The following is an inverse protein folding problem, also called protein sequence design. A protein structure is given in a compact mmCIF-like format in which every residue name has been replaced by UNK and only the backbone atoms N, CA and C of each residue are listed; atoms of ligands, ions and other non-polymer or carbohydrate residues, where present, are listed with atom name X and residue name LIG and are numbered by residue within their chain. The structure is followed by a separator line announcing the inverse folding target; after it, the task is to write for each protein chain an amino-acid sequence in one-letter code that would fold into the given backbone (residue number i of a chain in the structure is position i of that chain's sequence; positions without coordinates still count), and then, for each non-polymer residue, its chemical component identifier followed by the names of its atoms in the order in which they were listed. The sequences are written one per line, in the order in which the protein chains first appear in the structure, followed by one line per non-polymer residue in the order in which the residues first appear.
data_IF_252273893357
#
_entry.id   IF_252273893357
#
_cell.length_a   1.000
_cell.length_b   1.000
_cell.length_c   1.000
_cell.angle_alpha   90.00
_cell.angle_beta   90.00
_cell.angle_gamma   90.00
#
_symmetry.space_group_name_H-M   'P 1'
#
loop_
_entity.id
_entity.type
_entity.pdbx_description
1 polymer ?
#
# COMPACT_ATOMS: atom_id res chain seq x y z
N UNK A 1 0.77 -30.00 40.72
CA UNK A 1 2.00 -28.82 40.40
C UNK A 1 0.57 -28.12 39.41
N UNK A 2 0.11 -27.52 38.99
CA UNK A 2 -0.61 -26.89 38.01
C UNK A 2 -0.15 -26.25 36.78
N UNK A 3 0.06 -26.47 35.69
CA UNK A 3 0.62 -25.58 34.22
C UNK A 3 0.54 -24.40 33.99
N UNK A 4 1.32 -23.78 34.24
CA UNK A 4 1.69 -22.21 33.83
C UNK A 4 0.82 -21.87 32.07
N UNK A 5 0.06 -20.90 32.53
CA UNK A 5 -0.95 -20.16 31.45
C UNK A 5 0.51 -19.38 30.71
N UNK A 6 -0.06 -19.46 29.23
CA UNK A 6 0.73 -18.45 28.34
C UNK A 6 0.40 -17.49 28.06
N UNK A 7 1.67 -16.37 28.31
CA UNK A 7 1.25 -15.01 28.66
C UNK A 7 0.77 -14.55 27.12
N UNK A 8 -0.01 -13.76 26.85
CA UNK A 8 -0.83 -13.01 26.21
C UNK A 8 -0.44 -11.69 26.06
N UNK A 9 0.61 -11.75 24.17
CA UNK A 9 1.27 -10.63 24.69
C UNK A 9 0.05 -9.53 23.96
N UNK A 10 0.20 -8.25 25.04
CA UNK A 10 -1.10 -7.20 24.48
C UNK A 10 -0.17 -6.66 23.69
N UNK A 11 -0.53 -5.92 22.74
CA UNK A 11 0.19 -4.75 21.90
C UNK A 11 -0.87 -3.88 22.53
N UNK A 12 0.47 -2.90 23.20
CA UNK A 12 -0.27 -1.82 23.64
C UNK A 12 -1.00 -0.88 22.65
N UNK A 13 -2.25 -0.25 22.84
CA UNK A 13 -3.12 0.26 22.08
C UNK A 13 -2.19 1.70 22.16
N UNK A 14 -1.55 2.47 21.40
CA UNK A 14 -1.15 3.86 21.11
C UNK A 14 -1.96 4.61 21.91
N UNK A 15 -1.56 5.57 23.05
CA UNK A 15 -2.90 6.15 23.58
C UNK A 15 -2.63 7.58 23.31
N UNK A 16 -2.72 8.27 21.92
CA UNK A 16 -2.57 9.42 21.39
C UNK A 16 -3.18 9.93 19.92
N UNK A 17 -4.74 9.47 21.11
CA UNK A 17 -6.18 9.41 20.17
C UNK A 17 -6.64 11.10 21.01
N UNK A 18 -5.98 11.45 22.15
CA UNK A 18 -6.99 12.27 23.13
C UNK A 18 -7.69 13.87 22.05
N UNK A 19 -8.65 13.38 21.91
CA UNK A 19 -9.87 14.08 21.74
C UNK A 19 -9.48 15.53 22.18
N UNK A 20 -8.75 16.46 20.73
CA UNK A 20 -9.48 17.74 20.43
C UNK A 20 -10.53 17.71 19.60
N UNK A 21 -11.83 18.53 20.31
CA UNK A 21 -12.80 18.93 20.16
C UNK A 21 -13.30 18.57 18.81
N UNK A 22 -13.65 17.59 17.84
CA UNK A 22 -14.62 17.53 16.88
C UNK A 22 -16.04 17.35 17.88
N UNK A 23 -16.92 18.53 17.74
CA UNK A 23 -18.13 18.81 17.41
C UNK A 23 -18.83 18.14 16.32
N UNK A 24 -18.85 16.49 16.41
CA UNK A 24 -19.80 16.44 15.51
C UNK A 24 -20.76 16.62 14.82
N UNK A 25 -21.44 16.86 13.43
CA UNK A 25 -22.15 17.73 12.67
C UNK A 25 -23.75 17.87 13.38
N UNK A 26 -24.09 18.96 13.62
CA UNK A 26 -25.73 18.96 14.17
C UNK A 26 -26.44 18.67 13.36
N UNK A 27 -27.33 18.06 14.11
CA UNK A 27 -28.43 17.46 13.18
C UNK A 27 -29.06 18.33 12.15
N UNK A 28 -28.82 17.89 11.15
CA UNK A 28 -29.41 18.82 9.54
C UNK A 28 -28.50 18.66 8.58
N UNK A 29 -26.98 18.89 8.96
CA UNK A 29 -26.33 18.54 7.46
C UNK A 29 -25.82 17.30 6.76
N UNK A 30 -26.25 17.50 5.59
CA UNK A 30 -25.69 15.99 5.20
C UNK A 30 -24.21 16.33 5.33
N UNK A 31 -23.59 14.76 5.87
CA UNK A 31 -22.24 14.40 5.58
C UNK A 31 -21.95 14.24 4.42
N UNK A 32 -22.83 14.36 3.39
CA UNK A 32 -21.99 14.03 2.10
C UNK A 32 -21.22 15.69 1.36
N UNK A 33 -20.03 15.97 0.91
CA UNK A 33 -19.87 17.12 0.28
C UNK A 33 -20.57 17.49 -0.72
N UNK A 34 -21.00 19.21 -0.85
CA UNK A 34 -21.40 19.61 -2.11
C UNK A 34 -21.49 18.69 -3.44
N UNK A 35 -19.94 18.75 -3.48
CA UNK A 35 -19.58 18.34 -4.83
C UNK A 35 -20.39 17.10 -5.24
N UNK A 36 -20.82 16.13 -4.71
CA UNK A 36 -20.80 14.67 -4.21
C UNK A 36 -22.39 14.51 -4.20
N UNK A 37 -23.30 15.74 -3.70
CA UNK A 37 -24.49 15.41 -3.86
C UNK A 37 -25.22 15.25 -4.95
N UNK A 38 -26.13 13.72 -5.07
CA UNK A 38 -27.06 13.91 -6.14
C UNK A 38 -25.83 12.86 -6.98
N UNK A 39 -24.44 12.52 -6.72
CA UNK A 39 -23.64 11.87 -7.74
C UNK A 39 -24.37 10.22 -7.19
N UNK A 40 -24.22 9.05 -7.86
CA UNK A 40 -24.24 8.01 -7.96
C UNK A 40 -22.39 6.98 -7.15
N UNK A 41 -22.22 6.42 -6.26
CA UNK A 41 -21.16 5.63 -6.45
C UNK A 41 -21.17 4.75 -6.62
N UNK A 42 -19.58 4.34 -7.53
CA UNK A 42 -20.04 2.75 -7.58
C UNK A 42 -18.75 2.16 -6.68
N UNK A 43 -19.15 1.01 -6.41
CA UNK A 43 -18.50 0.16 -5.21
C UNK A 43 -17.35 -0.39 -6.23
N UNK A 44 -15.84 -0.43 -5.44
CA UNK A 44 -14.70 -0.21 -6.16
C UNK A 44 -14.27 -2.10 -5.65
N UNK A 45 -14.80 -2.60 -4.95
CA UNK A 45 -14.90 -4.08 -4.97
C UNK A 45 -15.80 -4.81 -5.75
N UNK A 46 -16.45 -4.07 -6.96
CA UNK A 46 -17.18 -4.69 -7.83
C UNK A 46 -15.95 -4.43 -9.21
N UNK A 47 -16.28 -5.62 -9.64
CA UNK A 47 -14.93 -5.77 -10.76
C UNK A 47 -14.88 -4.42 -12.23
N UNK A 48 -15.86 -4.30 -12.54
CA UNK A 48 -16.09 -3.13 -13.86
C UNK A 48 -15.46 -1.83 -13.01
N UNK A 49 -16.10 -1.59 -11.53
CA UNK A 49 -15.69 -0.25 -11.02
C UNK A 49 -14.58 -0.34 -10.07
N UNK A 50 -13.36 -1.22 -10.17
CA UNK A 50 -12.58 -1.46 -10.17
C UNK A 50 -11.33 -1.03 -11.48
N UNK A 51 -11.72 -1.81 -12.24
CA UNK A 51 -11.42 -1.74 -13.82
C UNK A 51 -11.52 -0.13 -14.04
N UNK A 52 -12.88 0.72 -13.88
CA UNK A 52 -12.85 2.13 -14.32
C UNK A 52 -12.22 2.90 -13.77
N UNK A 53 -12.13 2.77 -12.30
CA UNK A 53 -11.13 3.55 -11.24
C UNK A 53 -9.68 3.32 -11.18
N UNK A 54 -9.13 1.76 -11.82
CA UNK A 54 -7.58 2.35 -11.93
C UNK A 54 -7.29 2.23 -14.02
N UNK A 55 -8.47 2.73 -14.99
CA UNK A 55 -8.42 3.18 -16.04
C UNK A 55 -7.90 5.14 -16.06
N UNK A 56 -8.06 5.70 -14.95
CA UNK A 56 -7.73 7.03 -14.70
C UNK A 56 -6.59 7.05 -14.03
N UNK A 57 -5.34 6.90 -14.36
CA UNK A 57 -3.82 7.82 -13.86
C UNK A 57 -4.13 8.85 -13.19
N UNK A 58 -4.82 9.68 -13.35
CA UNK A 58 -5.00 11.23 -12.67
C UNK A 58 -5.72 10.78 -11.56
N UNK A 59 -6.93 10.34 -11.54
CA UNK A 59 -7.50 9.90 -10.19
C UNK A 59 -6.80 8.83 -9.08
N UNK A 60 -6.23 7.98 -9.75
CA UNK A 60 -5.90 7.30 -8.67
C UNK A 60 -4.47 7.75 -8.60
N UNK A 61 -3.62 8.45 -8.53
CA UNK A 61 -2.35 8.81 -7.57
C UNK A 61 -2.96 9.95 -6.86
N UNK A 62 -3.77 10.52 -7.20
CA UNK A 62 -5.03 12.24 -6.28
C UNK A 62 -5.22 10.76 -4.69
N UNK A 63 -6.05 9.67 -5.30
CA UNK A 63 -6.25 8.42 -4.66
C UNK A 63 -5.26 8.39 -3.64
N UNK A 64 -4.16 7.74 -3.80
CA UNK A 64 -2.86 7.34 -3.47
C UNK A 64 -2.29 8.24 -2.86
N UNK A 65 -2.22 9.70 -3.09
CA UNK A 65 -1.54 10.81 -2.56
C UNK A 65 -1.93 10.98 -1.58
N UNK A 66 -3.41 10.78 -1.40
CA UNK A 66 -4.69 10.82 -0.61
C UNK A 66 -4.56 9.98 0.90
N UNK A 67 -4.25 8.71 0.40
CA UNK A 67 -4.53 7.38 1.37
C UNK A 67 -3.24 7.44 1.93
N UNK A 68 -1.81 7.43 1.45
CA UNK A 68 -0.46 7.19 2.18
C UNK A 68 0.09 8.87 2.00
N UNK A 69 -1.32 9.83 3.12
CA UNK A 69 -1.15 11.18 3.31
C UNK A 69 0.30 11.81 2.92
N UNK A 70 0.67 11.73 1.34
CA UNK A 70 1.95 11.88 0.77
C UNK A 70 1.90 13.75 0.73
N UNK A 71 3.06 14.05 1.30
CA UNK A 71 3.11 15.74 1.55
C UNK A 71 3.67 15.87 0.33
N UNK A 72 3.28 17.21 0.25
CA UNK A 72 3.93 18.30 -0.85
C UNK A 72 5.76 17.76 -1.06
N UNK A 73 6.27 17.88 -2.40
CA UNK A 73 7.46 17.33 -2.62
C UNK A 73 7.84 16.22 -2.31
N UNK A 74 6.44 15.41 -2.03
CA UNK A 74 7.09 13.92 -1.85
C UNK A 74 5.90 13.08 -2.48
N UNK A 75 5.01 13.81 -3.27
CA UNK A 75 3.62 13.14 -3.94
C UNK A 75 4.54 12.46 -5.13
N UNK A 76 3.46 11.56 -5.18
CA UNK A 76 3.26 10.72 -6.97
C UNK A 76 3.90 11.45 -8.06
N UNK A 77 4.99 11.51 -8.82
CA UNK A 77 5.25 11.97 -9.83
C UNK A 77 4.73 11.40 -11.15
N UNK A 78 4.71 9.94 -11.26
CA UNK A 78 5.01 9.02 -12.15
C UNK A 78 4.20 7.82 -11.96
N UNK A 79 3.15 7.03 -12.18
CA UNK A 79 2.70 5.80 -12.07
C UNK A 79 3.25 4.88 -13.03
N UNK A 80 3.60 3.63 -12.83
CA UNK A 80 3.44 2.33 -14.10
C UNK A 80 2.88 0.97 -13.81
N UNK A 81 2.34 0.53 -14.42
CA UNK A 81 1.14 -0.53 -13.99
C UNK A 81 1.92 -2.11 -14.82
N UNK A 82 2.39 -3.23 -14.04
CA UNK A 82 2.72 -4.29 -14.65
C UNK A 82 2.00 -5.07 -13.66
N UNK A 83 0.10 -5.61 -14.46
CA UNK A 83 0.21 -6.70 -14.29
C UNK A 83 0.96 -7.72 -15.06
N UNK A 84 2.43 -7.83 -15.38
CA UNK A 84 2.86 -8.85 -16.01
C UNK A 84 4.51 -8.55 -15.83
N UNK A 85 4.70 -8.32 -14.54
CA UNK A 85 6.23 -8.19 -13.88
C UNK A 85 6.39 -8.46 -12.74
N UNK A 86 6.07 -10.17 -12.65
CA UNK A 86 5.82 -10.54 -11.40
C UNK A 86 7.83 -10.83 -10.65
N UNK A 87 7.87 -10.94 -9.51
CA UNK A 87 8.98 -10.88 -8.87
C UNK A 87 8.90 -11.87 -8.30
N UNK A 88 9.51 -13.49 -9.05
CA UNK A 88 9.76 -14.25 -8.58
C UNK A 88 10.91 -14.53 -7.56
N UNK A 89 10.72 -15.61 -5.86
CA UNK A 89 11.32 -15.76 -5.44
C UNK A 89 11.57 -17.48 -5.10
N UNK A 90 12.60 -18.27 -4.85
CA UNK A 90 12.97 -19.63 -4.72
C UNK A 90 13.11 -19.64 -2.95
N UNK A 91 12.34 -19.86 -2.23
CA UNK A 91 12.42 -20.11 -1.05
C UNK A 91 12.14 -21.76 -1.32
N UNK A 92 11.85 -22.69 -0.36
CA UNK A 92 11.53 -23.87 -0.56
C UNK A 92 10.61 -24.48 -1.71
N UNK A 93 9.88 -23.64 -1.78
CA UNK A 93 8.78 -23.42 -3.34
C UNK A 93 8.90 -22.13 -3.68
N UNK A 94 8.90 -21.85 -5.21
CA UNK A 94 8.40 -20.74 -6.07
C UNK A 94 7.55 -20.28 -5.30
N UNK A 95 7.98 -18.57 -4.95
CA UNK A 95 6.61 -17.74 -5.00
C UNK A 95 6.70 -16.69 -6.13
N UNK A 96 5.87 -16.03 -6.84
CA UNK A 96 5.64 -15.45 -7.49
C UNK A 96 4.79 -14.12 -6.82
N UNK A 97 5.69 -12.79 -6.79
CA UNK A 97 4.43 -11.91 -5.69
C UNK A 97 4.32 -10.69 -7.33
N UNK A 98 3.47 -10.37 -7.28
CA UNK A 98 2.78 -9.18 -8.80
C UNK A 98 2.35 -7.65 -7.73
N UNK A 99 2.97 -6.69 -7.96
CA UNK A 99 2.37 -5.20 -7.46
C UNK A 99 2.11 -4.95 -8.59
N UNK A 100 0.90 -4.42 -8.46
CA UNK A 100 -0.10 -3.94 -9.45
C UNK A 100 0.19 -2.35 -10.08
N UNK A 101 0.84 -1.32 -9.13
CA UNK A 101 1.11 -0.27 -8.66
C UNK A 101 2.87 0.00 -8.71
N UNK A 102 3.56 0.49 -9.29
CA UNK A 102 5.36 1.08 -9.12
C UNK A 102 4.66 2.09 -9.61
N UNK A 103 5.17 3.29 -8.02
CA UNK A 103 5.18 4.94 -8.00
C UNK A 103 6.51 5.50 -7.70
N UNK A 104 6.26 6.01 -8.61
CA UNK A 104 7.82 7.04 -8.56
C UNK A 104 7.31 8.37 -7.62
N UNK A 105 7.40 8.74 -6.77
CA UNK A 105 7.55 9.84 -6.17
C UNK A 105 8.45 11.51 -6.32
N UNK A 106 8.36 13.07 -5.86
CA UNK A 106 9.00 13.87 -6.50
C UNK A 106 10.15 13.90 -5.98
N UNK A 107 10.79 13.09 -4.87
CA UNK A 107 11.73 13.20 -3.87
C UNK A 107 12.80 11.75 -4.36
N UNK A 108 12.72 11.00 -5.09
CA UNK A 108 12.71 10.13 -6.17
C UNK A 108 12.74 8.59 -5.19
N UNK A 109 11.67 8.83 -4.07
CA UNK A 109 11.51 7.19 -3.69
C UNK A 109 10.65 6.59 -4.43
N UNK A 110 10.63 5.26 -4.65
CA UNK A 110 10.19 4.16 -5.46
C UNK A 110 8.81 3.54 -4.13
N UNK A 111 7.71 3.16 -4.97
CA UNK A 111 6.56 2.41 -4.16
C UNK A 111 6.16 1.25 -4.58
N UNK A 112 6.21 0.28 -4.53
CA UNK A 112 5.56 -0.63 -4.69
C UNK A 112 3.86 -1.27 -4.21
N UNK A 113 2.86 -1.07 -4.61
CA UNK A 113 1.80 -1.15 -4.03
C UNK A 113 1.23 -2.79 -5.01
N UNK A 114 0.45 -3.16 -4.20
CA UNK A 114 -0.68 -4.59 -4.31
C UNK A 114 -1.62 -4.10 -3.48
N UNK A 115 -2.47 -4.07 -4.66
CA UNK A 115 -4.30 -4.28 -4.34
C UNK A 115 -5.07 -4.81 -3.76
N UNK A 116 -5.37 -4.77 -2.73
CA UNK A 116 -6.56 -6.27 -2.55
C UNK A 116 -7.96 -5.92 -2.41
N UNK A 117 -8.94 -7.06 -3.50
CA UNK A 117 -9.96 -6.69 -3.08
C UNK A 117 -10.52 -7.76 -2.09
N UNK A 118 -10.08 -8.28 -1.33
CA UNK A 118 -10.10 -8.52 -0.29
C UNK A 118 -9.64 -8.88 0.60
N UNK A 119 -9.77 -9.05 2.56
CA UNK A 119 -8.76 -9.13 3.41
C UNK A 119 -8.66 -10.84 3.06
N UNK A 120 -6.99 -10.54 3.43
CA UNK A 120 -6.37 -11.67 3.49
C UNK A 120 -5.93 -11.92 4.91
N UNK A 121 -5.88 -13.08 5.55
CA UNK A 121 -5.06 -13.37 6.39
C UNK A 121 -3.33 -13.66 6.60
N UNK A 122 -3.02 -13.09 7.38
CA UNK A 122 -1.53 -13.03 7.85
C UNK A 122 -0.92 -12.04 6.67
N UNK A 123 -1.63 -10.62 6.10
CA UNK A 123 -1.56 -9.48 5.47
C UNK A 123 -0.25 -9.01 5.77
N UNK A 124 0.30 -8.84 6.55
CA UNK A 124 1.96 -8.18 7.75
C UNK A 124 2.60 -9.07 7.11
N UNK A 125 2.13 -10.41 7.62
CA UNK A 125 3.66 -10.99 7.73
C UNK A 125 4.20 -11.13 5.96
N UNK A 126 2.59 -11.64 5.11
CA UNK A 126 3.12 -11.20 3.72
C UNK A 126 4.11 -10.52 2.97
N UNK A 127 3.48 -9.27 3.55
CA UNK A 127 4.40 -7.58 3.31
C UNK A 127 5.81 -7.60 3.88
N UNK A 128 6.46 -7.65 4.84
CA UNK A 128 7.28 -8.39 5.15
C UNK A 128 8.15 -8.88 5.12
N UNK A 129 7.47 -10.24 4.10
CA UNK A 129 8.05 -11.05 3.29
C UNK A 129 8.67 -10.78 2.34
N UNK A 130 7.65 -9.70 1.47
CA UNK A 130 8.14 -9.55 0.28
C UNK A 130 9.07 -8.29 0.47
N UNK A 131 8.67 -7.65 1.40
CA UNK A 131 10.10 -6.57 1.35
C UNK A 131 11.03 -7.21 1.47
N UNK A 132 11.64 -7.57 2.84
CA UNK A 132 12.85 -8.39 2.70
C UNK A 132 13.77 -9.11 1.11
N UNK A 133 12.69 -9.71 0.07
CA UNK A 133 12.27 -10.05 -0.87
C UNK A 133 13.38 -9.26 -1.41
N UNK A 134 12.40 -7.73 -1.91
CA UNK A 134 12.78 -6.96 -2.53
C UNK A 134 13.84 -6.18 -2.37
N UNK A 135 14.47 -6.14 -0.82
CA UNK A 135 16.27 -6.26 -0.61
C UNK A 135 16.94 -7.06 -0.87
N UNK A 136 17.05 -7.82 -1.25
CA UNK A 136 17.67 -9.01 -1.55
C UNK A 136 18.09 -9.10 -2.86
N UNK A 137 16.83 -8.48 -4.17
CA UNK A 137 16.77 -8.96 -5.30
C UNK A 137 17.85 -7.86 -5.28
N UNK A 138 17.41 -6.47 -4.51
CA UNK A 138 18.21 -4.39 -4.86
C UNK A 138 19.33 -4.76 -4.36
N UNK A 139 19.74 -6.10 -3.73
CA UNK A 139 21.51 -6.37 -3.27
C UNK A 139 22.30 -7.16 -4.49
N UNK A 140 20.99 -8.44 -5.31
CA UNK A 140 21.69 -8.71 -6.21
C UNK A 140 21.87 -7.84 -7.49
N UNK A 141 21.27 -6.84 -7.92
CA UNK A 141 21.28 -6.13 -8.87
C UNK A 141 21.97 -5.03 -8.80
N UNK A 142 22.09 -4.21 -7.77
CA UNK A 142 23.45 -4.11 -6.86
C UNK A 142 24.75 -4.37 -7.06
N UNK A 143 25.12 -5.80 -6.58
CA UNK A 143 26.45 -6.47 -7.01
C UNK A 143 26.34 -7.15 -8.42
N UNK A 144 25.43 -6.95 -9.51
CA UNK A 144 25.34 -7.14 -10.90
C UNK A 144 25.68 -6.09 -11.56
N UNK A 145 26.11 -4.52 -11.15
CA UNK A 145 26.13 -3.42 -11.67
C UNK A 145 27.09 -3.44 -12.47
N UNK A 146 27.62 -2.54 -13.01
CA UNK A 146 29.14 -2.03 -13.93
C UNK A 146 29.80 -2.02 -12.77
N UNK A 147 29.28 -0.68 -12.07
CA UNK A 147 30.28 -0.17 -10.84
C UNK A 147 30.56 -0.91 -9.78
N UNK A 148 30.02 -1.87 -9.40
CA UNK A 148 30.05 -2.73 -8.26
C UNK A 148 31.42 -4.03 -8.95
N UNK A 149 31.15 -4.23 -10.59
CA UNK A 149 32.05 -5.11 -10.96
C UNK A 149 33.58 -4.40 -11.57
N UNK A 150 33.71 -3.56 -11.35
CA UNK A 150 34.73 -2.15 -11.61
C UNK A 150 35.69 -2.17 -10.58
N UNK A 151 34.66 -2.42 -8.93
CA UNK A 151 35.70 -2.48 -7.64
C UNK A 151 36.54 -3.65 -7.54
N UNK A 152 36.19 -5.09 -8.32
CA UNK A 152 36.84 -5.99 -7.85
C UNK A 152 37.97 -6.38 -9.03
#
# INVERSE_FOLDING_TARGET
MPAQNPQHLQFSQNPSLDRAHDKGPEAGESRIPPILRGKTYLDPLYDPAFRAFFSDEAALKDFLDALLRLPPGRRIERLSFTFADPVEFRIPGPKTVVFDIHAFTEDGRFLDIEMQRAKHSFLVDRMLLYSAFLAIKGKQAMESSPESLSLE
#
